data_IF_414897557835
#
_entry.id   IF_414897557835
#
_cell.length_a   1.000
_cell.length_b   1.000
_cell.length_c   1.000
_cell.angle_alpha   90.00
_cell.angle_beta   90.00
_cell.angle_gamma   90.00
#
_symmetry.space_group_name_H-M   'P 1'
#
loop_
_entity.id
_entity.type
_entity.pdbx_description
1 polymer ?
#
# COMPACT_ATOMS: atom_id res chain seq x y z
N UNK A 1 -24.46 8.45 -4.04
CA UNK A 1 -22.87 8.36 -4.11
C UNK A 1 -21.82 9.10 -3.57
N UNK A 2 -21.30 8.88 -2.59
CA UNK A 2 -20.29 10.18 -1.34
C UNK A 2 -19.00 9.55 -2.01
N UNK A 3 -18.48 10.14 -2.48
CA UNK A 3 -17.20 10.11 -2.81
C UNK A 3 -16.60 10.73 -1.55
N UNK A 4 -15.56 9.80 -0.89
CA UNK A 4 -15.25 10.60 0.27
C UNK A 4 -13.57 10.52 -0.28
N UNK A 5 -13.09 11.55 -0.73
CA UNK A 5 -11.80 12.81 -0.57
C UNK A 5 -11.38 12.58 0.39
N UNK A 6 -10.31 10.74 0.94
CA UNK A 6 -9.25 11.08 1.76
C UNK A 6 -8.11 11.62 1.15
N UNK A 7 -7.65 12.17 2.04
CA UNK A 7 -6.60 13.24 2.21
C UNK A 7 -5.45 12.05 2.07
N UNK A 8 -4.33 12.13 0.60
CA UNK A 8 -3.05 11.18 0.83
C UNK A 8 -2.53 11.07 2.08
N UNK A 9 -3.11 10.60 3.43
CA UNK A 9 -2.11 10.44 4.44
C UNK A 9 -1.32 8.85 4.27
N UNK A 10 -0.21 8.67 3.77
CA UNK A 10 0.82 7.35 3.94
C UNK A 10 0.70 6.77 4.96
N UNK A 11 -0.56 5.84 5.23
CA UNK A 11 -0.66 5.12 6.52
C UNK A 11 -0.77 3.26 6.44
N UNK A 12 -0.20 2.85 6.49
CA UNK A 12 0.11 1.66 6.77
C UNK A 12 -1.50 0.94 7.63
N UNK A 13 -2.04 -0.07 7.15
CA UNK A 13 -2.77 -0.30 8.26
C UNK A 13 -2.98 -1.64 7.71
N UNK A 14 -2.74 -2.70 8.73
CA UNK A 14 -2.29 -4.57 8.80
C UNK A 14 -4.32 -4.57 9.44
N UNK A 15 -4.33 -5.33 8.10
CA UNK A 15 -5.33 -6.32 8.47
C UNK A 15 -5.90 -7.40 8.71
N UNK A 16 -5.63 -8.08 9.87
CA UNK A 16 -5.07 -9.45 9.77
C UNK A 16 -3.72 -9.61 9.23
N UNK A 17 -2.96 -11.09 8.93
CA UNK A 17 -2.16 -11.22 8.39
C UNK A 17 -1.79 -10.35 6.92
N UNK A 18 -2.33 -9.31 6.93
CA UNK A 18 -1.93 -8.67 5.63
C UNK A 18 -1.72 -7.52 5.60
N UNK A 19 -0.04 -6.72 5.10
CA UNK A 19 -0.21 -5.25 4.91
C UNK A 19 -0.17 -4.88 4.07
N UNK A 20 -1.11 -3.18 3.86
CA UNK A 20 -1.87 -2.73 3.52
C UNK A 20 -1.03 -0.96 3.13
N UNK A 21 -0.44 -0.71 2.02
CA UNK A 21 0.00 0.79 1.55
C UNK A 21 -0.73 1.43 0.75
N UNK A 22 -0.99 2.63 1.20
CA UNK A 22 -1.71 3.51 0.59
C UNK A 22 -1.72 4.75 -0.36
N UNK A 23 -1.69 4.93 -1.31
CA UNK A 23 -1.32 6.56 -2.21
C UNK A 23 -0.36 6.10 -2.30
N UNK A 24 0.64 5.21 -3.26
CA UNK A 24 1.43 5.03 -3.73
C UNK A 24 1.39 5.33 -5.43
N UNK A 25 2.19 5.00 -5.79
CA UNK A 25 2.28 5.50 -7.54
C UNK A 25 2.65 3.60 -7.95
N UNK A 26 2.36 3.56 -9.23
CA UNK A 26 2.43 2.36 -10.12
C UNK A 26 3.46 3.04 -11.42
N UNK A 27 4.61 2.55 -11.56
CA UNK A 27 5.42 2.76 -12.64
C UNK A 27 6.02 1.86 -13.59
N UNK A 28 6.31 2.30 -14.63
CA UNK A 28 7.00 0.81 -15.65
C UNK A 28 8.45 0.90 -15.38
N UNK A 29 8.80 -0.68 -15.76
CA UNK A 29 9.99 -0.93 -15.33
C UNK A 29 10.37 -1.60 -16.27
N UNK A 30 11.37 -1.78 -17.65
CA UNK A 30 11.57 -2.32 -18.39
C UNK A 30 12.67 -3.54 -17.89
N UNK A 31 12.08 -5.06 -17.83
CA UNK A 31 12.92 -6.34 -17.54
C UNK A 31 13.45 -6.62 -19.19
N UNK A 32 14.44 -6.94 -19.35
CA UNK A 32 14.88 -7.50 -20.10
C UNK A 32 14.69 -8.81 -20.52
N UNK A 33 14.64 -9.67 -21.34
CA UNK A 33 14.98 -10.99 -21.54
C UNK A 33 15.76 -11.61 -21.35
N UNK A 34 15.75 -12.41 -20.17
CA UNK A 34 16.92 -13.39 -19.26
C UNK A 34 17.28 -12.70 -18.34
N UNK A 35 16.87 -11.37 -17.73
CA UNK A 35 17.43 -10.45 -16.61
C UNK A 35 16.75 -11.10 -15.60
N UNK A 36 17.56 -11.40 -14.29
CA UNK A 36 17.70 -11.78 -13.32
C UNK A 36 16.78 -10.74 -12.03
N UNK A 37 16.14 -10.62 -11.26
CA UNK A 37 15.19 -9.43 -10.24
C UNK A 37 16.48 -10.19 -9.32
N UNK A 38 16.27 -9.12 -7.90
CA UNK A 38 17.20 -9.26 -6.77
C UNK A 38 16.27 -10.83 -5.92
N UNK A 39 15.03 -11.17 -6.44
CA UNK A 39 15.23 -12.37 -5.85
C UNK A 39 15.62 -13.77 -6.07
N UNK A 40 16.73 -13.62 -7.77
CA UNK A 40 17.58 -14.38 -8.46
C UNK A 40 16.49 -15.28 -9.24
N UNK A 41 15.55 -14.48 -9.59
CA UNK A 41 14.67 -15.26 -10.83
C UNK A 41 14.63 -14.13 -11.99
N UNK A 42 14.79 -15.45 -13.04
CA UNK A 42 14.70 -14.37 -14.31
C UNK A 42 13.13 -13.92 -14.61
N UNK A 43 13.11 -12.73 -14.66
CA UNK A 43 11.68 -11.48 -15.16
C UNK A 43 11.97 -11.97 -16.35
N UNK A 44 10.79 -12.34 -16.55
CA UNK A 44 10.01 -11.91 -18.04
C UNK A 44 8.87 -11.00 -18.28
N UNK A 45 9.12 -9.83 -18.89
CA UNK A 45 8.17 -8.99 -19.07
C UNK A 45 6.71 -9.33 -19.59
N UNK A 46 6.83 -10.50 -20.25
CA UNK A 46 5.45 -10.86 -21.40
C UNK A 46 4.75 -11.87 -20.89
N UNK A 47 5.28 -12.37 -20.01
CA UNK A 47 5.01 -13.89 -19.58
C UNK A 47 3.87 -13.84 -18.33
N UNK A 48 4.21 -12.77 -17.14
CA UNK A 48 3.24 -13.05 -15.84
C UNK A 48 3.65 -11.56 -15.64
N UNK A 49 2.71 -11.63 -14.70
CA UNK A 49 2.52 -10.18 -13.64
C UNK A 49 3.65 -10.02 -12.69
N UNK A 50 4.38 -8.93 -13.15
CA UNK A 50 5.82 -8.95 -12.07
C UNK A 50 6.49 -7.28 -11.73
N UNK A 51 6.32 -7.76 -10.26
CA UNK A 51 6.46 -6.41 -9.88
C UNK A 51 7.90 -6.43 -8.90
N UNK A 52 8.20 -4.70 -8.54
CA UNK A 52 9.51 -4.39 -7.53
C UNK A 52 9.37 -3.96 -6.61
N UNK A 53 9.52 -4.02 -5.65
CA UNK A 53 8.74 -3.43 -4.54
C UNK A 53 10.14 -2.36 -3.75
N UNK A 54 9.78 -1.53 -3.26
CA UNK A 54 11.08 -0.77 -2.08
C UNK A 54 12.19 -1.41 -1.21
N UNK A 55 13.13 -1.28 -1.61
CA UNK A 55 14.35 -1.81 -0.93
C UNK A 55 14.23 -2.26 0.72
N UNK A 56 13.32 -1.11 1.39
CA UNK A 56 12.65 -1.31 2.51
C UNK A 56 11.81 -2.25 3.35
N UNK A 57 11.14 -3.32 2.08
CA UNK A 57 10.29 -4.26 2.41
C UNK A 57 11.90 -5.31 2.80
N UNK A 58 12.96 -5.23 2.05
CA UNK A 58 13.86 -6.28 1.96
C UNK A 58 14.46 -6.24 3.81
N UNK A 59 14.73 -7.66 4.03
CA UNK A 59 15.23 -8.13 5.40
C UNK A 59 16.41 -8.95 5.27
N UNK A 60 16.34 -9.73 4.54
CA UNK A 60 17.53 -10.65 4.43
C UNK A 60 18.69 -10.06 3.58
N UNK A 61 19.86 -10.12 4.36
CA UNK A 61 21.56 -9.86 3.94
C UNK A 61 21.89 -9.91 2.30
N UNK A 62 21.18 -10.95 1.62
CA UNK A 62 21.23 -11.78 0.62
C UNK A 62 19.48 -11.70 -0.18
N UNK A 63 19.51 -10.86 -0.86
CA UNK A 63 17.72 -10.16 -1.43
C UNK A 63 17.31 -11.87 -2.11
N UNK A 64 18.02 -12.82 -2.76
CA UNK A 64 17.09 -13.62 -3.58
C UNK A 64 17.10 -14.65 -2.63
N UNK A 65 17.35 -14.79 -1.09
CA UNK A 65 16.54 -15.32 -0.05
C UNK A 65 16.26 -14.53 1.24
N UNK A 66 15.11 -13.49 0.64
CA UNK A 66 14.51 -13.03 1.31
C UNK A 66 12.58 -13.28 1.52
N UNK A 67 12.04 -13.25 2.30
CA UNK A 67 10.66 -14.16 2.54
C UNK A 67 10.10 -13.67 1.59
N UNK A 68 9.83 -12.32 1.54
CA UNK A 68 9.27 -11.26 0.55
C UNK A 68 9.22 -12.13 -0.86
N UNK A 69 10.19 -12.51 -1.43
CA UNK A 69 10.58 -13.25 -2.82
C UNK A 69 9.19 -14.68 -2.92
N UNK A 70 9.23 -14.48 -4.25
CA UNK A 70 8.20 -15.72 -4.92
C UNK A 70 6.69 -15.36 -3.78
N UNK A 71 6.42 -14.28 -3.18
CA UNK A 71 5.08 -13.61 -2.54
C UNK A 71 4.42 -12.56 -3.63
N UNK A 72 3.04 -12.20 -3.13
CA UNK A 72 2.54 -11.64 -4.24
C UNK A 72 2.14 -10.15 -3.50
N UNK A 73 1.59 -9.04 -4.10
CA UNK A 73 0.80 -8.36 -4.13
C UNK A 73 -0.43 -7.94 -4.82
N UNK A 74 -1.27 -8.10 -4.03
CA UNK A 74 -2.87 -7.19 -4.73
C UNK A 74 -2.56 -6.13 -4.68
N UNK A 75 -3.05 -5.33 -6.03
CA UNK A 75 -2.74 -4.06 -6.46
C UNK A 75 -4.11 -3.31 -6.82
N UNK A 76 -4.38 -2.05 -6.18
CA UNK A 76 -5.65 -1.19 -6.77
C UNK A 76 -5.41 -0.20 -7.04
N UNK A 77 -5.57 0.52 -8.61
CA UNK A 77 -5.65 1.89 -9.46
C UNK A 77 -6.42 2.85 -8.80
N UNK A 78 -6.43 3.92 -8.34
CA UNK A 78 -7.89 4.77 -7.95
C UNK A 78 -9.09 4.51 -8.71
N UNK A 79 -8.69 4.11 -10.54
CA UNK A 79 -10.40 3.58 -10.92
C UNK A 79 -10.65 2.57 -10.53
N UNK A 80 -10.40 1.79 -9.51
CA UNK A 80 -10.77 0.31 -9.33
C UNK A 80 -9.79 -0.93 -9.48
N UNK A 81 -9.28 -0.52 -10.76
CA UNK A 81 -8.36 -1.40 -11.37
C UNK A 81 -7.72 -2.43 -10.43
N UNK A 82 -7.88 -3.59 -10.81
CA UNK A 82 -7.30 -4.41 -9.61
C UNK A 82 -6.37 -5.66 -10.21
N UNK A 83 -5.12 -5.96 -9.84
CA UNK A 83 -3.96 -6.88 -10.26
C UNK A 83 -3.75 -7.42 -9.28
N UNK A 84 -2.98 -8.40 -9.66
CA UNK A 84 -2.22 -9.41 -8.50
C UNK A 84 -1.14 -9.80 -9.25
N UNK A 85 0.16 -9.27 -8.67
CA UNK A 85 1.81 -9.21 -9.11
C UNK A 85 2.50 -10.10 -8.34
N UNK A 86 3.52 -10.83 -8.92
CA UNK A 86 4.59 -11.42 -8.15
C UNK A 86 5.75 -10.62 -7.67
N UNK A 87 6.04 -10.85 -6.66
CA UNK A 87 7.44 -10.00 -6.17
C UNK A 87 8.56 -10.83 -6.78
N UNK A 88 9.03 -9.70 -7.77
CA UNK A 88 10.52 -10.86 -8.07
C UNK A 88 11.63 -9.79 -8.21
N UNK A 89 11.72 -8.59 -7.82
CA UNK A 89 12.73 -7.73 -7.57
C UNK A 89 12.74 -6.73 -6.73
N UNK A 90 13.67 -6.15 -6.40
CA UNK A 90 14.16 -5.24 -5.41
C UNK A 90 14.72 -3.60 -6.10
N UNK A 91 12.89 -2.90 -5.50
CA UNK A 91 13.75 -1.48 -5.79
C UNK A 91 14.65 -0.50 -5.35
N UNK A 92 16.21 -0.27 -6.08
CA UNK A 92 17.11 0.60 -5.15
C UNK A 92 16.25 1.74 -5.41
N UNK A 93 16.49 2.32 -4.67
CA UNK A 93 15.97 4.05 -4.47
C UNK A 93 16.25 5.06 -3.01
N UNK A 94 16.46 6.07 -3.31
CA UNK A 94 16.12 7.00 -2.14
C UNK A 94 15.13 6.76 -0.89
N UNK A 95 15.36 6.19 0.05
CA UNK A 95 14.37 5.84 0.95
C UNK A 95 13.56 7.64 1.40
N UNK A 96 12.47 7.20 1.78
CA UNK A 96 11.05 6.62 1.62
C UNK A 96 10.50 6.74 0.13
N UNK A 97 10.94 5.50 -1.01
CA UNK A 97 9.88 5.87 -2.04
C UNK A 97 9.41 4.28 -1.68
N UNK A 98 7.60 4.43 -2.03
CA UNK A 98 6.63 3.03 -2.15
C UNK A 98 6.15 3.17 -3.21
N UNK A 99 6.76 3.38 -4.44
CA UNK A 99 6.19 3.14 -5.55
C UNK A 99 6.39 1.74 -6.22
N UNK A 100 5.32 0.95 -6.68
CA UNK A 100 5.62 -0.01 -7.55
C UNK A 100 6.33 0.27 -8.54
N UNK A 101 7.76 -0.66 -9.06
CA UNK A 101 7.86 -0.61 -10.41
C UNK A 101 7.35 -2.30 -11.65
N UNK A 102 6.59 -1.56 -11.99
CA UNK A 102 5.49 -3.32 -13.12
C UNK A 102 6.57 -3.56 -14.18
N UNK A 103 6.58 -4.80 -14.35
CA UNK A 103 6.67 -4.68 -15.72
C UNK A 103 5.11 -4.99 -16.89
N UNK A 104 5.48 -4.70 -18.15
CA UNK A 104 5.11 -4.78 -19.21
C UNK A 104 3.72 -5.18 -18.78
N UNK A 105 3.49 -6.43 -18.72
CA UNK A 105 2.11 -6.69 -18.49
C UNK A 105 1.52 -6.64 -17.27
N UNK A 106 1.82 -6.40 -16.26
CA UNK A 106 1.11 -5.82 -14.79
C UNK A 106 0.80 -4.43 -15.70
N UNK A 107 1.77 -3.48 -15.52
CA UNK A 107 1.83 -1.83 -16.24
C UNK A 107 0.31 -1.96 -16.95
N UNK A 108 0.63 -2.77 -18.40
CA UNK A 108 -0.88 -2.22 -18.79
C UNK A 108 -2.26 -3.29 -18.33
N UNK A 109 -1.99 -4.04 -17.82
CA UNK A 109 -2.94 -4.59 -16.51
C UNK A 109 -3.67 -3.97 -16.29
N UNK A 110 -3.09 -2.78 -15.25
CA UNK A 110 -3.78 -1.73 -14.27
C UNK A 110 -3.77 -0.69 -15.13
N UNK A 111 -3.93 -0.82 -16.55
CA UNK A 111 -4.81 0.13 -17.18
C UNK A 111 -3.28 1.41 -17.55
N UNK A 112 -2.82 1.17 -17.48
CA UNK A 112 -1.39 1.97 -18.61
C UNK A 112 -0.91 1.59 -19.71
N UNK A 113 -0.07 2.36 -20.17
CA UNK A 113 0.36 2.19 -21.96
C UNK A 113 2.22 1.99 -21.67
N UNK A 114 3.00 0.76 -21.50
CA UNK A 114 4.17 0.66 -21.31
C UNK A 114 4.72 1.54 -22.55
N UNK A 115 4.61 1.77 -23.85
CA UNK A 115 5.11 2.08 -24.90
C UNK A 115 4.81 3.64 -24.63
N UNK A 116 4.62 4.14 -23.86
CA UNK A 116 4.13 5.49 -23.53
C UNK A 116 4.17 5.88 -22.08
N UNK A 117 4.94 5.51 -20.80
CA UNK A 117 4.87 5.05 -19.34
C UNK A 117 4.58 6.10 -18.57
N UNK A 118 3.88 6.62 -18.06
CA UNK A 118 3.64 7.29 -16.90
C UNK A 118 3.60 6.81 -15.19
N UNK A 119 2.84 7.74 -14.33
CA UNK A 119 2.77 7.74 -13.04
C UNK A 119 1.03 7.09 -12.78
N UNK A 120 0.91 5.85 -12.28
CA UNK A 120 -0.47 5.17 -12.24
C UNK A 120 -0.72 5.53 -11.06
N UNK A 121 -1.48 6.09 -10.43
CA UNK A 121 -2.08 6.60 -9.06
C UNK A 121 -2.70 5.39 -8.53
N UNK A 122 -2.17 4.89 -7.49
CA UNK A 122 -2.42 3.21 -6.31
C UNK A 122 -3.62 4.31 -5.42
N UNK A 123 -4.59 3.41 -5.12
CA UNK A 123 -5.65 3.46 -4.11
C UNK A 123 -4.35 2.55 -2.68
N UNK A 124 -4.29 1.67 -3.30
CA UNK A 124 -3.53 0.60 -2.45
C UNK A 124 -3.00 -0.37 -2.77
N UNK A 125 -2.08 -0.84 -2.37
CA UNK A 125 -1.73 -2.40 -2.55
C UNK A 125 -1.31 -3.40 -1.22
N UNK A 126 -1.89 -4.68 -1.32
CA UNK A 126 -1.11 -5.13 -0.12
C UNK A 126 -0.65 -6.41 -0.42
N UNK A 127 0.07 -6.63 0.64
CA UNK A 127 0.80 -8.19 0.91
C UNK A 127 0.00 -9.09 0.85
N UNK A 128 0.32 -10.35 0.20
CA UNK A 128 -0.77 -11.66 0.73
C UNK A 128 -0.03 -12.39 1.11
N UNK A 129 1.11 -12.24 2.36
CA UNK A 129 1.77 -12.79 3.34
C UNK A 129 2.61 -11.83 3.67
N UNK A 130 1.83 -11.29 5.23
CA UNK A 130 2.96 -10.30 6.64
C UNK A 130 3.86 -10.62 6.99
N UNK A 131 3.84 -12.09 7.34
CA UNK A 131 4.63 -13.05 8.22
C UNK A 131 6.33 -12.54 7.06
N UNK A 132 6.28 -12.05 6.01
CA UNK A 132 7.69 -11.81 5.38
C UNK A 132 8.21 -10.73 5.30
N UNK A 133 7.60 -9.62 6.01
CA UNK A 133 7.44 -8.10 6.05
C UNK A 133 8.96 -7.51 7.14
N UNK A 134 9.59 -6.75 7.56
CA UNK A 134 10.32 -6.40 8.34
C UNK A 134 9.56 -5.62 9.57
N UNK A 135 9.62 -6.14 11.16
CA UNK A 135 9.10 -5.63 11.98
C UNK A 135 8.95 -4.06 12.16
N UNK A 136 9.78 -3.53 11.77
CA UNK A 136 9.99 -1.67 11.09
C UNK A 136 8.88 -1.26 10.23
N UNK A 137 8.60 -1.77 9.02
CA UNK A 137 7.05 -1.59 8.18
C UNK A 137 6.15 -2.03 9.33
N UNK A 138 6.03 -2.87 10.00
CA UNK A 138 5.02 -3.98 10.87
C UNK A 138 5.01 -2.32 11.47
N UNK A 139 5.96 -2.05 12.33
CA UNK A 139 5.41 -0.69 13.50
C UNK A 139 5.04 1.13 12.94
N UNK A 140 5.29 1.31 11.56
CA UNK A 140 4.91 2.04 11.14
C UNK A 140 3.47 1.93 10.65
N UNK A 141 2.75 0.92 10.69
CA UNK A 141 1.23 0.35 10.46
C UNK A 141 0.51 0.76 11.94
N UNK A 142 1.28 0.89 13.09
CA UNK A 142 -0.15 1.11 14.06
C UNK A 142 -0.01 2.49 14.93
N UNK A 143 1.04 3.48 14.19
CA UNK A 143 0.83 5.26 14.33
C UNK A 143 -0.57 5.54 13.76
N UNK A 144 -1.87 5.21 13.86
CA UNK A 144 -2.98 5.94 13.51
C UNK A 144 -4.65 5.47 14.23
N UNK A 145 -4.57 5.36 15.49
CA UNK A 145 -5.47 5.16 15.50
C UNK A 145 -5.78 6.06 17.32
N UNK A 146 -5.67 7.04 17.11
CA UNK A 146 -6.28 7.90 18.37
C UNK A 146 -7.58 7.45 18.40
N UNK A 147 -8.03 6.93 18.51
CA UNK A 147 -10.01 6.64 18.78
C UNK A 147 -10.50 7.90 19.91
N UNK A 148 -10.24 8.97 19.17
CA UNK A 148 -10.69 10.08 20.01
C UNK A 148 -12.70 10.03 19.70
N UNK A 149 -13.21 9.18 19.80
CA UNK A 149 -14.30 8.30 19.69
C UNK A 149 -15.25 9.82 20.50
N UNK A 150 -15.89 10.63 19.73
CA UNK A 150 -16.95 11.08 20.02
C UNK A 150 -17.66 10.74 20.99
N UNK A 151 -18.05 11.01 22.65
CA UNK A 151 -18.74 10.37 23.63
C UNK A 151 -19.89 11.70 23.00
N UNK A 152 -20.59 11.51 22.33
CA UNK A 152 -21.87 11.88 22.34
C UNK A 152 -22.69 11.30 23.51
N UNK A 153 -22.79 12.51 25.02
CA UNK A 153 -23.52 12.16 26.09
C UNK A 153 -24.80 13.15 26.17
N UNK A 154 -25.84 12.55 25.42
CA UNK A 154 -27.45 13.43 25.36
C UNK A 154 -27.41 14.02 26.74
N UNK A 155 -27.93 14.92 26.90
CA UNK A 155 -28.63 16.11 27.75
C UNK A 155 -29.40 15.47 29.21
N UNK A 156 -29.21 16.56 29.88
CA UNK A 156 -31.13 17.02 30.00
C UNK A 156 -31.24 18.86 30.44
N UNK A 157 -31.97 18.98 29.51
CA UNK A 157 -33.37 19.74 29.80
C UNK A 157 -33.00 21.37 30.77
N UNK A 158 -33.09 22.24 30.07
CA UNK A 158 -32.92 23.27 31.03
C UNK A 158 -34.68 23.57 31.61
N UNK A 159 -34.58 24.19 32.75
CA UNK A 159 -35.26 24.77 33.54
C UNK A 159 -34.79 26.20 34.70
N UNK A 160 -34.78 27.53 33.98
CA UNK A 160 -34.38 27.92 35.32
C UNK A 160 -35.84 28.80 35.80
N UNK A 161 -35.89 28.21 37.48
CA UNK A 161 -37.35 28.96 37.85
C UNK A 161 -36.59 29.99 39.08
N UNK A 162 -35.78 30.70 38.68
CA UNK A 162 -35.83 32.01 39.92
C UNK A 162 -36.64 32.54 40.46
N UNK A 163 -37.51 32.67 41.70
CA UNK A 163 -38.39 33.43 42.17
C UNK A 163 -39.24 33.15 43.13
N UNK A 164 -38.72 33.29 44.65
CA UNK A 164 -39.47 33.49 45.91
C UNK A 164 -39.43 34.32 46.57
N UNK A 165 -40.50 35.41 47.04
CA UNK A 165 -40.26 36.44 47.90
C UNK A 165 -40.91 36.13 48.68
N UNK A 166 -40.55 36.90 50.44
CA UNK A 166 -41.33 37.38 51.56
C UNK A 166 -40.96 35.54 52.09
N UNK A 167 -40.72 35.86 53.60
CA UNK A 167 -41.15 36.96 54.86
C UNK A 167 -39.95 37.08 55.49
#
# INVERSE_FOLDING_TARGET
MNHINRPCVHSYFIVGNSATQYGALAKYHEYGSGELGACGFEVDDTAYMAVAVSQEYFTAANPNFDPICNTYLTIVAQDGTTIKAKIVDKKGIVPPDWSLDLNAVAYDALGGNHLSPGNIPLDYYTFDSFSTLPSTVRTNSTASHKNTGGKKKKQPKGHSKGRQANL
#
